data_IF_793098867468
#
_entry.id   IF_793098867468
#
_cell.length_a   1.000
_cell.length_b   1.000
_cell.length_c   1.000
_cell.angle_alpha   90.00
_cell.angle_beta   90.00
_cell.angle_gamma   90.00
#
_symmetry.space_group_name_H-M   'P 1'
#
loop_
_entity.id
_entity.type
_entity.pdbx_description
1 polymer ?
#
# COMPACT_ATOMS: atom_id res chain seq x y z
N UNK A 1 -22.41 -15.41 5.41
CA UNK A 1 -22.64 -14.73 3.89
C UNK A 1 -21.54 -13.93 3.68
N UNK A 2 -21.43 -13.47 2.15
CA UNK A 2 -20.60 -12.02 2.07
C UNK A 2 -21.60 -10.85 2.26
N UNK A 3 -20.70 -10.13 2.89
CA UNK A 3 -20.66 -8.52 2.66
C UNK A 3 -20.56 -7.45 1.52
N UNK A 4 -20.31 -8.11 0.55
CA UNK A 4 -19.98 -7.61 -0.90
C UNK A 4 -21.20 -7.10 -1.52
N UNK A 5 -21.51 -6.00 -1.95
CA UNK A 5 -23.04 -5.52 -2.63
C UNK A 5 -22.88 -6.73 -3.81
N UNK A 6 -24.41 -6.92 -4.30
CA UNK A 6 -24.87 -7.32 -5.40
C UNK A 6 -23.79 -6.52 -7.09
N UNK A 7 -23.61 -6.93 -7.81
CA UNK A 7 -23.62 -6.38 -9.21
C UNK A 7 -24.85 -5.28 -9.32
N UNK A 8 -24.45 -4.54 -10.31
CA UNK A 8 -23.02 -3.81 -10.84
C UNK A 8 -22.47 -2.95 -9.82
N UNK A 9 -22.57 -2.96 -8.64
CA UNK A 9 -21.71 -2.33 -7.52
C UNK A 9 -20.11 -3.32 -7.31
N UNK A 10 -19.32 -2.20 -7.83
CA UNK A 10 -17.54 -2.86 -7.40
C UNK A 10 -17.44 -3.53 -9.01
N UNK A 11 -17.16 -2.79 -10.11
CA UNK A 11 -16.61 -3.62 -11.60
C UNK A 11 -15.23 -3.36 -11.55
N UNK A 12 -14.41 -3.07 -11.07
CA UNK A 12 -12.75 -3.35 -10.73
C UNK A 12 -12.76 -4.62 -10.12
N UNK A 13 -13.57 -5.65 -10.15
CA UNK A 13 -13.17 -6.83 -9.87
C UNK A 13 -13.94 -7.83 -10.94
N UNK A 14 -13.41 -9.07 -11.16
CA UNK A 14 -13.88 -9.86 -12.23
C UNK A 14 -14.23 -11.25 -10.81
N UNK A 15 -15.91 -10.83 -10.65
CA UNK A 15 -16.61 -11.59 -10.10
C UNK A 15 -16.66 -13.35 -11.00
N UNK A 16 -15.90 -13.64 -11.84
CA UNK A 16 -16.03 -15.15 -12.22
C UNK A 16 -14.66 -15.53 -11.66
N UNK A 17 -14.01 -14.80 -11.61
CA UNK A 17 -12.48 -15.63 -11.18
C UNK A 17 -12.58 -15.21 -9.98
N UNK A 18 -12.90 -16.95 -8.66
CA UNK A 18 -12.80 -16.35 -7.51
C UNK A 18 -11.14 -16.98 -6.83
N UNK A 19 -10.78 -16.21 -6.05
CA UNK A 19 -9.97 -16.11 -5.53
C UNK A 19 -9.76 -16.64 -3.85
N UNK A 20 -8.63 -17.62 -3.28
CA UNK A 20 -9.17 -18.63 -2.39
C UNK A 20 -7.74 -17.68 -1.32
N UNK A 21 -7.88 -17.75 -0.18
CA UNK A 21 -6.90 -17.04 0.57
C UNK A 21 -6.76 -17.26 1.74
N UNK A 22 -6.19 -17.41 3.05
CA UNK A 22 -6.49 -17.43 4.50
C UNK A 22 -5.97 -16.29 5.40
N UNK A 23 -7.13 -16.03 6.07
CA UNK A 23 -6.82 -14.78 7.19
C UNK A 23 -7.39 -14.98 8.49
N UNK A 24 -5.73 -15.50 9.61
CA UNK A 24 -5.49 -15.54 10.62
C UNK A 24 -6.08 -17.47 10.48
N UNK A 25 -5.54 -17.75 9.86
CA UNK A 25 -5.83 -19.39 9.30
C UNK A 25 -7.16 -19.87 9.01
N UNK A 26 -7.97 -18.78 8.51
CA UNK A 26 -9.80 -19.03 8.24
C UNK A 26 -9.22 -19.07 6.76
N UNK A 27 -9.92 -20.04 6.01
CA UNK A 27 -9.99 -19.66 4.84
C UNK A 27 -11.04 -19.11 4.85
N UNK A 28 -10.67 -18.17 3.40
CA UNK A 28 -11.61 -17.06 3.01
C UNK A 28 -11.79 -16.99 1.64
N UNK A 29 -13.02 -16.32 0.46
CA UNK A 29 -12.66 -16.09 -0.87
C UNK A 29 -12.91 -14.51 -1.26
N UNK A 30 -12.33 -14.37 -1.89
CA UNK A 30 -12.34 -12.70 -2.78
C UNK A 30 -12.57 -13.14 -4.21
N UNK A 31 -12.34 -12.21 -5.16
CA UNK A 31 -12.14 -12.50 -6.67
C UNK A 31 -11.22 -11.23 -7.21
N UNK A 32 -10.62 -11.69 -8.56
CA UNK A 32 -9.48 -11.08 -9.19
C UNK A 32 -9.93 -9.48 -9.25
N UNK A 33 -8.62 -8.88 -9.14
CA UNK A 33 -8.56 -7.11 -8.98
C UNK A 33 -9.23 -6.55 -7.07
N UNK A 34 -9.70 -7.86 -6.19
CA UNK A 34 -9.54 -7.51 -5.11
C UNK A 34 -8.15 -6.63 -4.29
N UNK A 35 -8.19 -5.84 -3.73
CA UNK A 35 -7.13 -5.98 -2.26
C UNK A 35 -7.23 -6.56 -1.12
N UNK A 36 -6.55 -7.10 -0.66
CA UNK A 36 -6.35 -7.66 0.67
C UNK A 36 -7.54 -6.86 1.77
N UNK A 37 -7.41 -5.43 1.52
CA UNK A 37 -8.57 -5.03 2.64
C UNK A 37 -10.04 -4.97 1.97
N UNK A 38 -10.21 -5.01 0.52
CA UNK A 38 -11.96 -5.19 -0.14
C UNK A 38 -12.60 -6.33 0.20
N UNK A 39 -11.15 -7.59 0.00
CA UNK A 39 -11.44 -8.76 0.91
C UNK A 39 -11.91 -9.14 1.81
N UNK A 40 -11.01 -8.78 2.49
CA UNK A 40 -11.36 -9.16 4.18
C UNK A 40 -12.83 -8.29 4.87
N UNK A 41 -12.97 -7.03 4.02
CA UNK A 41 -14.25 -6.24 4.41
C UNK A 41 -15.34 -6.80 3.70
N UNK A 42 -15.05 -7.16 2.53
CA UNK A 42 -16.23 -8.41 1.66
C UNK A 42 -16.86 -9.56 2.81
N UNK A 43 -15.50 -10.16 3.62
CA UNK A 43 -15.85 -11.45 4.53
C UNK A 43 -16.89 -10.84 5.51
N UNK A 44 -16.66 -9.34 5.86
CA UNK A 44 -17.04 -9.01 7.35
C UNK A 44 -16.37 -8.73 8.35
N UNK A 45 -14.75 -8.96 8.21
CA UNK A 45 -13.81 -8.94 9.25
C UNK A 45 -12.97 -6.96 8.79
N UNK A 46 -14.07 -6.00 9.33
CA UNK A 46 -13.93 -5.27 9.74
C UNK A 46 -12.81 -4.49 10.28
N UNK A 47 -12.58 -5.33 11.72
CA UNK A 47 -10.93 -4.74 12.15
C UNK A 47 -9.81 -5.83 11.78
N UNK A 48 -8.66 -4.67 11.01
CA UNK A 48 -7.70 -5.83 10.42
C UNK A 48 -6.56 -5.54 10.95
N UNK A 49 -6.37 -4.62 12.24
CA UNK A 49 -5.37 -4.28 13.37
C UNK A 49 -5.31 -3.89 14.33
N UNK A 50 -4.15 -3.55 14.85
CA UNK A 50 -4.49 -3.11 16.45
C UNK A 50 -3.69 -1.97 16.39
N UNK A 51 -3.87 -0.67 17.02
CA UNK A 51 -3.02 0.11 17.36
C UNK A 51 -1.48 0.02 18.30
N UNK A 52 -0.50 0.61 17.72
CA UNK A 52 0.90 -0.49 17.78
C UNK A 52 0.89 -0.03 19.76
N UNK A 53 0.80 0.84 20.37
CA UNK A 53 0.86 1.05 22.08
C UNK A 53 0.03 0.61 22.68
N UNK A 54 -1.42 0.77 22.47
CA UNK A 54 -2.27 1.01 23.04
C UNK A 54 -3.44 -0.31 22.86
N UNK A 55 -3.25 -0.78 21.50
CA UNK A 55 -3.91 -1.76 21.31
C UNK A 55 -5.39 -1.75 21.09
N UNK A 56 -5.89 -0.37 20.85
CA UNK A 56 -6.94 -0.09 20.38
C UNK A 56 -7.61 -0.80 18.65
N UNK A 57 -8.99 -1.27 18.24
CA UNK A 57 -9.00 -2.25 17.73
C UNK A 57 -8.72 -1.07 15.76
N UNK A 58 -8.66 -1.95 15.03
CA UNK A 58 -8.26 -0.52 14.14
C UNK A 58 -8.60 -1.48 12.83
N UNK A 59 -9.55 -0.86 11.98
CA UNK A 59 -9.76 -0.98 10.60
C UNK A 59 -9.52 -0.13 9.16
N UNK A 60 -9.50 -0.17 8.20
CA UNK A 60 -9.48 0.36 7.20
C UNK A 60 -9.92 2.15 7.35
N UNK A 61 -9.13 3.48 7.07
CA UNK A 61 -9.78 4.60 6.70
C UNK A 61 -9.86 4.86 5.80
N UNK A 62 -8.77 4.72 4.78
CA UNK A 62 -8.33 5.79 3.71
C UNK A 62 -8.85 4.53 2.51
N UNK A 63 -8.66 3.30 2.49
CA UNK A 63 -9.00 2.36 1.24
C UNK A 63 -7.93 2.20 0.67
N UNK A 64 -6.80 3.25 0.61
CA UNK A 64 -5.55 3.62 -0.23
C UNK A 64 -4.17 2.81 0.01
N UNK A 65 -3.14 3.16 -0.77
CA UNK A 65 -1.87 3.17 -0.17
C UNK A 65 -1.32 3.51 0.79
N UNK A 66 -1.75 4.64 1.68
CA UNK A 66 -1.68 5.38 2.56
C UNK A 66 -2.33 4.83 4.06
N UNK A 67 -3.06 4.22 4.18
CA UNK A 67 -3.55 3.57 4.79
C UNK A 67 -3.41 3.39 6.17
N UNK A 68 -2.95 4.40 7.63
CA UNK A 68 -2.30 4.53 8.45
C UNK A 68 -2.78 3.00 9.73
N UNK A 69 -3.40 2.20 9.14
CA UNK A 69 -4.01 1.02 9.92
C UNK A 69 -3.68 -0.55 9.96
N UNK A 70 -3.83 -0.34 8.44
CA UNK A 70 -4.02 -1.78 7.99
C UNK A 70 -2.89 -2.02 6.97
N UNK A 71 -1.74 -2.59 8.28
CA UNK A 71 -0.89 -3.37 7.72
C UNK A 71 -1.08 -4.75 8.00
N UNK A 72 -0.68 -5.73 7.39
CA UNK A 72 -0.76 -7.52 7.42
C UNK A 72 1.00 -8.28 7.03
N UNK A 73 0.49 -9.08 7.97
CA UNK A 73 1.83 -9.86 7.45
C UNK A 73 1.02 -11.06 5.94
N UNK A 74 2.13 -10.81 5.18
CA UNK A 74 1.05 -11.73 3.78
C UNK A 74 2.52 -13.35 3.67
N UNK A 75 2.49 -14.17 4.39
CA UNK A 75 3.07 -15.25 3.92
C UNK A 75 4.43 -15.31 4.98
N UNK A 76 5.79 -14.61 3.91
CA UNK A 76 6.97 -14.36 4.84
C UNK A 76 7.17 -12.67 5.13
N UNK A 77 6.69 -12.37 4.37
CA UNK A 77 6.18 -10.62 4.02
C UNK A 77 5.48 -9.73 5.18
N UNK A 78 6.02 -9.27 6.07
CA UNK A 78 5.69 -8.11 7.07
C UNK A 78 4.96 -6.47 6.75
N UNK A 79 4.55 -6.31 7.28
CA UNK A 79 4.22 -4.91 7.10
C UNK A 79 3.83 -4.53 5.68
N UNK A 80 2.58 -5.41 5.51
CA UNK A 80 2.27 -5.20 3.64
C UNK A 80 1.27 -4.36 3.80
N UNK A 81 1.16 -3.28 3.05
CA UNK A 81 -0.16 -2.41 3.02
C UNK A 81 -1.54 -3.54 2.23
N UNK A 82 -2.16 -3.55 3.29
CA UNK A 82 -3.60 -4.38 2.67
C UNK A 82 -4.53 -3.62 1.51
N UNK A 83 -4.75 -2.98 2.09
CA UNK A 83 -5.30 -1.33 0.88
C UNK A 83 -4.75 -1.47 -0.25
N UNK A 84 -3.32 -2.12 -0.75
CA UNK A 84 -3.05 -1.58 -1.73
C UNK A 84 -2.41 -3.01 -2.22
N UNK A 85 -2.05 -3.95 -1.33
CA UNK A 85 -1.65 -5.42 -2.37
C UNK A 85 -2.76 -6.30 -3.00
N UNK A 86 -2.91 -6.19 -3.95
CA UNK A 86 -4.01 -7.17 -4.76
C UNK A 86 -4.13 -8.91 -4.11
N UNK A 87 -5.41 -9.25 -4.02
CA UNK A 87 -5.20 -10.62 -3.71
C UNK A 87 -4.52 -11.45 -4.46
N UNK A 88 -4.05 -12.58 -4.27
CA UNK A 88 -4.00 -14.03 -4.74
C UNK A 88 -4.08 -14.78 -4.34
N UNK A 89 -4.28 -15.92 -5.38
CA UNK A 89 -4.40 -17.27 -4.63
C UNK A 89 -3.23 -17.86 -3.54
N UNK A 90 -3.98 -18.55 -2.72
CA UNK A 90 -2.94 -19.44 -2.03
C UNK A 90 -2.54 -18.51 -0.60
N UNK A 91 -2.48 -16.99 -0.48
CA UNK A 91 -2.25 -16.03 0.35
C UNK A 91 -2.37 -16.21 1.97
N UNK A 92 -1.43 -16.65 2.56
CA UNK A 92 -1.47 -16.73 3.96
C UNK A 92 -1.46 -15.07 4.98
N UNK A 93 -2.80 -15.02 5.21
CA UNK A 93 -2.79 -13.56 5.45
C UNK A 93 -3.05 -13.69 6.83
N UNK A 94 -2.25 -12.66 7.70
CA UNK A 94 -2.51 -12.36 9.21
C UNK A 94 -2.60 -11.20 9.78
N UNK A 95 -2.95 -10.68 10.95
CA UNK A 95 -2.81 -9.60 11.72
C UNK A 95 -1.55 -9.55 12.90
N UNK A 96 -0.73 -8.39 12.44
CA UNK A 96 0.49 -7.79 12.93
C UNK A 96 -0.01 -7.35 14.55
N UNK A 97 1.09 -7.80 15.15
CA UNK A 97 1.31 -6.92 16.38
C UNK A 97 -0.19 -7.18 17.80
N UNK A 98 -0.61 -8.35 17.38
CA UNK A 98 -1.82 -9.10 18.07
C UNK A 98 -1.44 -10.08 19.20
N UNK A 99 -1.96 -10.48 20.60
CA UNK A 99 -1.78 -11.64 20.89
C UNK A 99 -2.57 -12.08 21.96
N UNK A 100 -3.39 -13.49 22.15
CA UNK A 100 -3.03 -14.39 21.29
C UNK A 100 -3.97 -13.88 20.20
N UNK A 101 -4.44 -13.18 19.83
CA UNK A 101 -5.62 -13.12 18.54
C UNK A 101 -5.56 -11.42 18.12
N UNK A 102 -6.32 -11.10 16.90
CA UNK A 102 -6.66 -9.87 16.81
C UNK A 102 -8.15 -9.55 17.45
N UNK A 103 -9.07 -10.39 17.77
CA UNK A 103 -10.52 -10.57 18.57
C UNK A 103 -9.85 -10.42 20.31
N UNK A 104 -9.53 -11.04 20.75
CA UNK A 104 -9.14 -10.96 22.25
C UNK A 104 -7.52 -10.93 22.41
N UNK A 105 -6.87 -9.70 22.26
CA UNK A 105 -5.73 -9.16 22.36
C UNK A 105 -5.32 -8.64 23.81
N UNK A 106 -4.58 -9.34 24.32
CA UNK A 106 -4.39 -8.93 26.07
C UNK A 106 -3.36 -7.83 25.96
N UNK A 107 -2.69 -7.45 24.85
CA UNK A 107 -1.74 -6.43 25.06
C UNK A 107 -2.67 -5.09 25.09
N UNK A 108 -3.97 -5.11 25.18
CA UNK A 108 -5.50 -4.21 24.98
C UNK A 108 -5.22 -3.11 26.80
N UNK A 109 -4.92 -4.56 27.71
CA UNK A 109 -4.22 -3.74 28.93
C UNK A 109 -3.52 -2.54 29.24
N UNK A 110 -2.41 -2.32 28.09
CA UNK A 110 -1.43 -1.38 28.16
C UNK A 110 -2.58 0.26 28.01
N UNK A 111 -3.98 -0.23 27.61
CA UNK A 111 -4.51 1.04 27.67
C UNK A 111 -5.03 1.90 29.45
N UNK A 112 -4.81 0.50 30.50
CA UNK A 112 -5.19 1.16 31.76
C UNK A 112 -4.18 1.86 32.32
N UNK A 113 -2.86 1.42 32.16
CA UNK A 113 -1.49 1.97 31.90
C UNK A 113 -0.92 2.82 31.54
N UNK A 114 -1.68 3.41 30.21
CA UNK A 114 -0.99 4.16 29.30
C UNK A 114 -0.57 5.57 29.63
N UNK A 115 -1.04 5.84 30.77
CA UNK A 115 -0.43 7.33 31.03
C UNK A 115 0.86 7.36 31.64
N UNK A 116 1.92 5.92 31.94
CA UNK A 116 3.04 6.01 32.46
C UNK A 116 4.07 5.31 31.36
N UNK A 117 3.16 4.88 30.22
CA UNK A 117 4.24 4.76 28.74
C UNK A 117 3.83 5.91 28.02
N UNK A 118 4.73 6.71 28.47
CA UNK A 118 5.27 8.23 27.78
C UNK A 118 6.37 8.46 26.66
N UNK A 119 6.03 8.34 25.38
CA UNK A 119 6.86 8.56 24.33
C UNK A 119 8.30 8.67 25.27
N UNK A 120 9.56 7.46 24.46
CA UNK A 120 10.68 7.79 25.11
C UNK A 120 10.94 6.63 26.89
N UNK A 121 9.61 6.27 26.86
CA UNK A 121 9.90 5.59 28.56
C UNK A 121 10.51 4.25 28.31
N UNK A 122 10.88 3.60 27.28
CA UNK A 122 11.53 2.27 27.33
C UNK A 122 13.37 3.10 27.61
N UNK A 123 13.50 3.68 26.70
CA UNK A 123 14.51 4.21 26.72
C UNK A 123 15.33 4.87 28.20
N UNK A 124 14.03 5.80 28.56
CA UNK A 124 14.33 5.90 30.05
C UNK A 124 14.75 4.55 30.86
N UNK A 125 13.60 4.10 31.33
CA UNK A 125 13.94 3.17 32.05
C UNK A 125 14.38 2.27 32.34
N UNK A 126 14.62 1.62 30.74
CA UNK A 126 15.21 -0.01 30.55
C UNK A 126 17.10 -0.24 30.13
N UNK A 127 17.39 1.04 29.69
CA UNK A 127 19.05 1.63 29.12
C UNK A 127 19.88 1.73 30.33
N UNK A 128 19.62 1.54 31.54
CA UNK A 128 20.24 1.13 32.63
C UNK A 128 19.70 0.97 33.83
N UNK A 129 20.27 -0.50 34.54
CA UNK A 129 22.07 -0.49 34.09
C UNK A 129 22.02 -1.36 33.16
N UNK A 130 22.89 -1.12 32.08
CA UNK A 130 23.48 -1.59 30.68
C UNK A 130 23.47 -3.14 30.99
N UNK A 131 23.92 -3.87 31.94
CA UNK A 131 24.35 -5.35 32.85
C UNK A 131 22.85 -6.32 32.22
N UNK A 132 21.73 -5.62 32.58
CA UNK A 132 20.06 -5.98 32.43
C UNK A 132 19.82 -6.01 31.29
N UNK A 133 20.33 -4.69 30.19
CA UNK A 133 20.03 -4.75 28.88
C UNK A 133 19.73 -6.01 27.99
N UNK A 134 20.45 -7.23 27.91
CA UNK A 134 20.15 -8.32 27.12
C UNK A 134 18.45 -9.17 27.41
N UNK A 135 18.30 -8.61 28.86
CA UNK A 135 17.27 -9.74 29.23
C UNK A 135 16.31 -8.79 28.97
N UNK A 136 15.95 -7.16 29.02
CA UNK A 136 15.10 -6.56 29.26
C UNK A 136 14.69 -5.92 27.72
N UNK A 137 15.86 -6.29 26.28
CA UNK A 137 15.83 -6.47 25.21
C UNK A 137 14.77 -7.83 25.11
N UNK A 138 15.08 -8.91 24.93
CA UNK A 138 14.35 -9.75 25.09
C UNK A 138 12.99 -9.93 25.74
N UNK A 139 12.45 -9.48 26.21
CA UNK A 139 11.02 -8.99 26.65
C UNK A 139 10.60 -7.67 25.60
N UNK A 140 11.38 -6.70 25.75
CA UNK A 140 10.83 -5.57 24.97
C UNK A 140 10.27 -5.44 23.68
N UNK A 141 11.50 -6.70 22.69
CA UNK A 141 11.29 -7.56 21.77
C UNK A 141 9.82 -8.50 21.11
N UNK A 142 9.18 -8.92 22.41
CA UNK A 142 8.24 -9.27 22.32
C UNK A 142 7.18 -8.41 22.44
N UNK A 143 7.16 -6.90 22.75
CA UNK A 143 6.21 -5.72 22.21
C UNK A 143 6.95 -5.07 20.90
N UNK A 144 7.36 -5.32 20.25
CA UNK A 144 8.38 -4.91 18.96
C UNK A 144 6.71 -4.82 18.29
N UNK A 145 6.41 -3.54 17.54
CA UNK A 145 5.30 -3.33 16.28
C UNK A 145 5.74 -3.54 15.11
N UNK A 146 5.14 -4.65 14.54
CA UNK A 146 4.95 -5.22 13.52
C UNK A 146 4.87 -6.79 13.28
N UNK A 147 5.31 -7.09 11.99
CA UNK A 147 5.13 -8.79 11.39
C UNK A 147 6.26 -9.70 11.68
N UNK A 148 6.85 -10.42 11.56
CA UNK A 148 7.67 -11.86 11.05
C UNK A 148 8.50 -11.47 10.25
N UNK A 149 9.99 -11.36 9.98
CA UNK A 149 10.32 -10.81 9.18
C UNK A 149 11.16 -12.52 9.35
N UNK A 150 10.81 -13.27 8.42
CA UNK A 150 11.83 -14.47 8.08
C UNK A 150 13.06 -14.22 7.46
N UNK A 151 14.11 -14.86 8.32
CA UNK A 151 15.63 -15.06 7.83
C UNK A 151 15.68 -15.91 6.53
N UNK A 152 15.33 -17.43 6.72
CA UNK A 152 15.49 -18.11 5.35
C UNK A 152 14.68 -17.71 3.90
N UNK A 153 13.72 -16.93 4.05
CA UNK A 153 13.30 -16.13 2.87
C UNK A 153 14.37 -16.25 2.04
N UNK A 154 13.76 -16.92 0.65
CA UNK A 154 14.54 -16.94 -0.63
C UNK A 154 14.35 -15.35 -1.07
N UNK A 155 16.07 -14.90 -1.07
CA UNK A 155 16.46 -13.82 -2.04
C UNK A 155 15.80 -13.91 -3.54
N UNK A 156 14.60 -13.05 -3.50
CA UNK A 156 13.79 -12.95 -5.00
C UNK A 156 15.42 -11.87 -6.11
N UNK A 157 14.59 -12.15 -7.29
CA UNK A 157 14.82 -11.09 -8.32
C UNK A 157 14.73 -9.50 -8.22
N UNK A 158 15.52 -9.00 -8.01
CA UNK A 158 15.20 -7.80 -8.42
C UNK A 158 16.44 -6.95 -9.73
N UNK A 159 16.04 -6.11 -10.01
CA UNK A 159 16.96 -5.56 -11.04
C UNK A 159 17.40 -3.73 -11.36
N UNK A 160 18.12 -3.29 -12.29
CA UNK A 160 17.87 -1.70 -12.30
C UNK A 160 17.68 -1.45 -13.99
N UNK A 161 17.16 -0.36 -14.43
CA UNK A 161 16.92 0.45 -15.59
C UNK A 161 17.49 2.01 -15.73
N UNK A 162 18.28 2.13 -16.63
CA UNK A 162 19.12 3.28 -16.99
C UNK A 162 17.92 4.03 -17.88
N UNK A 163 17.03 5.07 -18.03
CA UNK A 163 16.26 5.89 -18.98
C UNK A 163 16.67 7.48 -19.17
N UNK A 164 16.36 7.87 -20.23
CA UNK A 164 16.80 9.20 -20.21
C UNK A 164 15.47 10.00 -21.12
N UNK A 165 14.60 9.64 -21.00
CA UNK A 165 13.16 10.74 -21.64
C UNK A 165 13.16 11.69 -21.14
N UNK A 166 12.29 13.19 -22.38
CA UNK A 166 12.09 14.27 -22.03
C UNK A 166 11.71 14.39 -20.56
N UNK A 167 10.57 14.19 -20.77
CA UNK A 167 10.06 13.98 -19.46
C UNK A 167 8.88 13.35 -18.35
N UNK A 168 9.02 13.49 -17.27
CA UNK A 168 8.88 12.38 -16.64
C UNK A 168 7.63 12.48 -15.89
N UNK A 169 6.12 12.35 -15.68
CA UNK A 169 4.92 12.69 -14.99
C UNK A 169 4.81 12.17 -13.79
N UNK A 170 4.91 12.24 -12.88
CA UNK A 170 4.47 11.57 -11.54
C UNK A 170 3.05 11.66 -11.16
N UNK A 171 2.25 10.65 -11.25
CA UNK A 171 0.64 10.70 -10.53
C UNK A 171 -0.12 10.68 -12.21
N UNK A 172 -0.73 9.25 -11.92
CA UNK A 172 -1.67 9.02 -13.46
C UNK A 172 -3.26 9.25 -13.41
N UNK A 173 -3.25 10.21 -12.09
CA UNK A 173 -4.81 10.99 -12.71
C UNK A 173 -4.72 11.90 -13.84
N UNK A 174 -6.29 12.86 -13.91
CA UNK A 174 -6.54 13.07 -15.48
C UNK A 174 -5.72 14.33 -15.48
N UNK A 175 -4.72 15.13 -14.75
CA UNK A 175 -3.79 16.31 -14.73
C UNK A 175 -2.94 15.47 -15.24
N UNK A 176 -2.10 14.80 -14.96
CA UNK A 176 -0.79 14.00 -15.25
C UNK A 176 -0.53 13.29 -16.45
N UNK A 177 -2.24 12.62 -17.09
CA UNK A 177 -2.58 12.24 -18.06
C UNK A 177 -2.53 13.26 -19.41
N UNK A 178 -3.15 14.49 -19.08
CA UNK A 178 -3.55 15.23 -20.31
C UNK A 178 -1.95 15.74 -20.28
N UNK A 179 -0.99 16.12 -19.28
CA UNK A 179 0.30 16.39 -19.09
C UNK A 179 1.29 15.72 -19.63
N UNK A 180 1.28 14.72 -19.57
CA UNK A 180 1.59 13.34 -20.52
C UNK A 180 1.57 13.18 -21.82
N UNK A 181 0.27 13.25 -22.10
CA UNK A 181 -0.29 13.31 -23.62
C UNK A 181 0.43 14.93 -24.46
N UNK A 182 -0.40 16.02 -23.89
CA UNK A 182 0.36 17.13 -24.03
C UNK A 182 1.67 17.10 -24.73
N UNK A 183 2.65 16.81 -24.17
CA UNK A 183 4.18 16.32 -23.92
C UNK A 183 4.14 15.47 -24.95
N UNK A 184 3.35 14.45 -25.22
CA UNK A 184 4.12 13.20 -26.44
C UNK A 184 3.47 13.65 -27.78
N UNK A 185 2.28 14.57 -27.85
CA UNK A 185 1.86 15.50 -29.21
C UNK A 185 2.79 16.33 -29.26
N UNK A 186 3.57 17.14 -28.72
CA UNK A 186 4.81 18.03 -28.44
C UNK A 186 6.03 17.41 -28.83
N UNK A 187 5.70 16.04 -29.44
CA UNK A 187 7.13 15.03 -29.75
C UNK A 187 8.10 14.67 -28.78
N UNK A 188 7.99 15.12 -27.62
CA UNK A 188 8.91 14.43 -26.31
C UNK A 188 8.95 12.96 -26.13
N UNK A 189 10.06 12.37 -25.67
CA UNK A 189 9.78 11.05 -24.88
C UNK A 189 9.03 11.30 -23.70
N UNK A 190 7.70 10.59 -23.38
CA UNK A 190 7.55 10.81 -22.10
C UNK A 190 7.46 9.12 -21.25
N UNK A 191 7.66 9.40 -20.06
CA UNK A 191 7.20 8.72 -18.88
C UNK A 191 6.20 8.64 -17.89
N UNK A 192 5.25 8.23 -18.05
CA UNK A 192 4.24 8.44 -16.84
C UNK A 192 3.92 7.37 -16.15
N UNK A 193 4.09 7.55 -14.54
CA UNK A 193 4.09 6.78 -13.09
C UNK A 193 3.15 7.31 -12.63
N UNK A 194 2.33 5.74 -12.54
CA UNK A 194 1.30 5.99 -11.43
C UNK A 194 1.59 4.55 -10.27
N UNK A 195 1.46 5.00 -8.78
CA UNK A 195 1.68 3.70 -8.04
C UNK A 195 0.75 3.58 -7.54
N UNK A 196 -0.90 3.45 -8.61
CA UNK A 196 -1.74 2.43 -8.12
C UNK A 196 -1.74 1.48 -9.18
N UNK A 197 -2.26 0.43 -9.73
CA UNK A 197 -2.90 -0.51 -10.69
C UNK A 197 -3.20 -0.10 -11.75
N UNK A 198 -3.68 0.99 -12.24
CA UNK A 198 -4.71 1.77 -12.81
C UNK A 198 -4.05 2.86 -13.43
N UNK A 199 -4.74 3.54 -13.95
CA UNK A 199 -4.67 4.76 -14.37
C UNK A 199 -6.31 5.57 -13.88
N UNK A 200 -6.14 6.98 -13.84
CA UNK A 200 -7.24 7.49 -14.13
C UNK A 200 -7.35 8.46 -12.52
N UNK A 201 -6.38 8.03 -11.51
CA UNK A 201 -6.69 8.48 -10.35
C UNK A 201 -8.23 8.74 -9.35
N UNK A 202 -8.67 10.25 -9.22
CA UNK A 202 -9.44 10.61 -8.72
C UNK A 202 -10.69 10.22 -9.17
N UNK A 203 -10.93 10.25 -10.35
CA UNK A 203 -11.95 10.14 -11.37
C UNK A 203 -12.71 8.73 -11.43
N UNK A 204 -11.83 7.28 -10.85
CA UNK A 204 -12.47 6.11 -10.45
C UNK A 204 -13.16 6.41 -9.21
N UNK A 205 -13.07 6.90 -8.90
CA UNK A 205 -14.32 6.79 -7.68
C UNK A 205 -15.08 7.50 -7.58
N UNK A 206 -15.39 9.05 -9.34
CA UNK A 206 -16.78 9.53 -9.57
C UNK A 206 -17.84 8.72 -10.57
N UNK A 207 -18.21 9.41 -10.76
CA UNK A 207 -19.40 9.09 -11.64
C UNK A 207 -19.12 7.88 -12.98
N UNK A 208 -20.26 7.23 -13.65
CA UNK A 208 -19.69 6.83 -14.65
C UNK A 208 -19.34 7.37 -15.86
N UNK A 209 -19.59 8.88 -16.27
CA UNK A 209 -18.63 9.82 -17.57
C UNK A 209 -17.29 10.44 -16.62
N UNK A 210 -17.36 10.53 -15.10
CA UNK A 210 -15.54 10.76 -15.07
C UNK A 210 -14.95 9.31 -15.18
N UNK A 211 -15.32 8.12 -15.09
CA UNK A 211 -14.95 6.84 -15.16
C UNK A 211 -14.60 6.67 -16.68
N UNK A 212 -15.33 6.84 -17.62
CA UNK A 212 -15.07 6.83 -19.12
C UNK A 212 -14.48 7.96 -19.63
N UNK A 213 -14.07 9.20 -19.32
CA UNK A 213 -13.06 9.89 -19.45
C UNK A 213 -11.93 9.67 -18.89
N UNK A 214 -11.36 8.89 -17.64
CA UNK A 214 -10.37 8.34 -17.63
C UNK A 214 -9.85 7.34 -18.22
N UNK A 215 -10.62 6.34 -18.81
CA UNK A 215 -10.48 5.79 -19.53
C UNK A 215 -10.03 6.19 -21.03
N UNK A 216 -10.64 7.38 -21.54
CA UNK A 216 -10.30 7.88 -22.76
C UNK A 216 -8.99 8.54 -22.82
N UNK A 217 -8.61 9.01 -21.66
CA UNK A 217 -7.16 9.67 -21.99
C UNK A 217 -6.25 8.97 -21.28
N UNK A 218 -6.28 7.51 -20.41
CA UNK A 218 -5.53 6.77 -20.69
C UNK A 218 -5.13 6.10 -21.73
N UNK A 219 -6.55 5.56 -22.68
CA UNK A 219 -6.38 4.75 -24.10
C UNK A 219 -5.47 6.04 -25.29
N UNK A 220 -5.26 7.85 -24.91
CA UNK A 220 -5.20 8.61 -25.67
C UNK A 220 -3.79 8.63 -25.34
N UNK A 221 -3.34 8.58 -23.83
CA UNK A 221 -1.95 8.61 -23.63
C UNK A 221 -1.20 7.14 -24.28
N UNK A 222 -1.67 6.04 -24.42
CA UNK A 222 -0.82 4.71 -24.93
C UNK A 222 -0.74 5.14 -26.15
N UNK A 223 -1.94 5.44 -26.67
CA UNK A 223 -1.86 6.09 -28.48
C UNK A 223 -0.76 6.98 -28.65
N UNK A 224 -0.73 8.19 -27.70
CA UNK A 224 0.60 8.75 -28.11
C UNK A 224 1.56 8.26 -28.19
N UNK A 225 1.59 7.32 -27.18
CA UNK A 225 3.18 6.80 -27.22
C UNK A 225 4.36 6.93 -25.91
N UNK A 226 3.25 6.83 -25.14
CA UNK A 226 3.71 6.91 -23.50
C UNK A 226 3.87 6.40 -23.05
N UNK A 227 5.07 5.93 -22.44
CA UNK A 227 5.35 5.18 -21.60
C UNK A 227 4.68 4.99 -20.05
N UNK A 228 3.70 4.58 -20.14
CA UNK A 228 2.80 3.87 -19.00
C UNK A 228 3.94 3.72 -17.83
N UNK A 229 3.62 3.39 -16.22
CA UNK A 229 3.99 2.40 -15.37
C UNK A 229 3.58 2.44 -14.27
N UNK A 230 2.27 1.74 -14.31
CA UNK A 230 1.93 1.51 -13.05
C UNK A 230 2.45 0.50 -12.33
N UNK A 231 1.41 0.82 -11.02
CA UNK A 231 1.84 0.11 -9.29
C UNK A 231 3.67 0.68 -9.18
N UNK A 232 4.04 1.87 -9.54
CA UNK A 232 5.38 2.31 -9.62
C UNK A 232 5.30 3.52 -9.00
N UNK A 233 6.25 3.37 -8.10
CA UNK A 233 6.35 4.56 -7.26
C UNK A 233 7.66 5.84 -7.39
N UNK A 234 7.41 6.92 -7.89
CA UNK A 234 7.76 7.96 -7.52
C UNK A 234 8.62 8.19 -6.20
N UNK A 235 10.13 7.54 -6.03
CA UNK A 235 10.50 8.27 -4.64
C UNK A 235 11.26 9.16 -4.18
N UNK A 236 11.57 9.70 -5.51
CA UNK A 236 12.60 11.44 -5.12
C UNK A 236 13.22 11.62 -6.55
N UNK A 237 13.38 13.20 -6.21
CA UNK A 237 14.06 13.93 -7.29
C UNK A 237 15.48 13.95 -6.72
N UNK A 238 16.22 13.97 -7.23
CA UNK A 238 17.80 14.37 -6.99
C UNK A 238 18.45 15.57 -7.65
N UNK A 239 19.74 16.01 -7.60
CA UNK A 239 20.36 16.76 -8.68
C UNK A 239 20.00 16.71 -10.36
N UNK A 240 19.99 17.50 -10.94
CA UNK A 240 19.65 17.49 -12.81
C UNK A 240 18.76 16.64 -12.86
N UNK A 241 17.59 16.83 -11.86
CA UNK A 241 16.40 15.52 -11.93
C UNK A 241 16.62 14.26 -11.85
N UNK A 242 17.16 13.80 -10.79
CA UNK A 242 17.19 12.13 -10.95
C UNK A 242 16.30 11.33 -10.24
N UNK A 243 15.77 10.77 -11.26
CA UNK A 243 14.43 9.93 -11.52
C UNK A 243 14.12 8.99 -10.95
N UNK A 244 14.55 8.66 -9.60
CA UNK A 244 14.27 7.53 -8.73
C UNK A 244 12.58 6.94 -8.88
N UNK A 245 12.64 5.94 -9.51
CA UNK A 245 11.34 5.18 -9.32
C UNK A 245 11.47 3.69 -9.23
N UNK A 246 10.58 3.13 -8.08
CA UNK A 246 10.42 1.92 -8.50
C UNK A 246 9.19 1.26 -8.68
N UNK A 247 9.99 0.15 -9.57
CA UNK A 247 8.30 -0.24 -9.73
C UNK A 247 8.20 -1.84 -9.53
N UNK A 248 6.85 -2.01 -9.29
CA UNK A 248 6.74 -3.48 -9.07
C UNK A 248 5.84 -4.51 -9.79
N UNK A 249 5.33 -3.68 -11.31
CA UNK A 249 4.66 -4.46 -12.39
C UNK A 249 5.50 -5.04 -13.15
N UNK A 250 6.79 -5.58 -12.93
CA UNK A 250 7.93 -6.17 -14.38
C UNK A 250 7.94 -7.12 -14.35
N UNK A 251 7.58 -7.98 -15.15
CA UNK A 251 7.76 -9.36 -15.68
C UNK A 251 9.47 -9.72 -15.13
N UNK A 252 8.86 -11.01 -14.04
CA UNK A 252 10.39 -11.63 -14.18
C UNK A 252 11.36 -10.94 -13.37
N UNK A 253 10.84 -10.00 -12.13
CA UNK A 253 11.58 -9.74 -11.40
C UNK A 253 10.38 -9.12 -10.02
N UNK A 254 10.81 -8.94 -8.76
CA UNK A 254 9.80 -8.62 -8.34
C UNK A 254 10.12 -6.63 -7.87
N UNK A 255 11.00 -6.42 -7.84
CA UNK A 255 10.80 -4.67 -8.37
C UNK A 255 12.38 -4.35 -8.61
N UNK A 256 11.77 -3.16 -9.73
CA UNK A 256 12.97 -2.87 -10.72
C UNK A 256 13.30 -1.61 -10.36
N UNK A 257 13.82 -0.99 -9.97
CA UNK A 257 14.80 0.58 -9.81
C UNK A 257 14.80 1.24 -11.15
N UNK A 258 14.26 1.97 -11.63
CA UNK A 258 14.46 2.55 -12.56
C UNK A 258 15.03 3.89 -11.91
N UNK A 259 15.85 4.53 -13.03
CA UNK A 259 16.87 5.67 -12.75
C UNK A 259 16.68 6.73 -14.17
N UNK A 260 15.58 7.65 -14.12
CA UNK A 260 15.77 8.08 -15.12
C UNK A 260 16.60 9.75 -14.79
N UNK A 261 16.77 10.04 -16.09
CA UNK A 261 17.48 11.54 -15.89
C UNK A 261 16.35 12.28 -17.15
N UNK A 262 15.68 13.14 -16.88
CA UNK A 262 14.94 13.94 -17.55
C UNK A 262 14.88 14.96 -17.48
N UNK A 263 14.74 15.72 -18.53
CA UNK A 263 14.73 17.58 -19.01
C UNK A 263 13.60 17.70 -18.10
N UNK A 264 12.41 17.45 -17.69
CA UNK A 264 11.20 18.24 -17.00
C UNK A 264 10.83 16.69 -16.32
N UNK A 265 10.76 17.33 -15.07
CA UNK A 265 9.58 16.28 -14.33
C UNK A 265 8.29 17.05 -14.02
N UNK A 266 6.91 16.76 -14.26
CA UNK A 266 5.80 17.24 -14.03
C UNK A 266 4.99 16.63 -12.77
N UNK A 267 4.87 16.98 -11.77
CA UNK A 267 4.10 16.33 -10.60
C UNK A 267 3.01 16.80 -10.40
N UNK A 268 1.95 15.39 -10.87
CA UNK A 268 0.41 15.38 -10.95
C UNK A 268 0.10 14.53 -9.36
N UNK A 269 0.63 14.51 -8.51
CA UNK A 269 0.29 13.56 -7.66
C UNK A 269 -0.82 13.67 -6.63
N UNK A 270 -1.53 14.35 -7.05
CA UNK A 270 -3.24 14.82 -6.41
C UNK A 270 -3.34 15.03 -5.19
N UNK A 271 -3.73 15.33 -4.21
CA UNK A 271 -3.86 15.46 -2.42
C UNK A 271 -5.00 14.41 -1.67
N UNK A 272 -4.42 14.30 -0.67
CA UNK A 272 -4.78 13.23 0.39
C UNK A 272 -6.03 13.81 1.05
N UNK A 273 -6.86 12.98 1.28
CA UNK A 273 -7.93 13.94 2.01
C UNK A 273 -7.27 13.25 3.70
N UNK A 274 -7.51 14.73 4.76
CA UNK A 274 -6.77 14.61 6.09
C UNK A 274 -8.45 14.29 7.16
N UNK A 275 -8.50 13.25 7.82
CA UNK A 275 -9.14 13.34 8.91
C UNK A 275 -9.31 14.31 10.05
N UNK A 276 -10.21 14.48 10.80
CA UNK A 276 -10.55 15.88 11.46
C UNK A 276 -10.00 14.61 13.28
N UNK A 277 -9.46 16.00 13.81
CA UNK A 277 -9.08 15.37 14.87
C UNK A 277 -9.90 16.16 16.15
N UNK A 278 -10.50 14.92 16.94
CA UNK A 278 -12.17 14.72 17.48
C UNK A 278 -11.37 13.61 18.91
N UNK A 279 -12.13 13.41 19.66
CA UNK A 279 -12.31 12.27 20.81
C UNK A 279 -12.66 11.28 20.19
N UNK A 280 -11.91 10.09 19.63
CA UNK A 280 -12.77 8.56 19.72
C UNK A 280 -12.00 8.16 18.44
N UNK A 281 -11.12 8.98 17.82
CA UNK A 281 -10.35 8.66 16.26
C UNK A 281 -9.13 7.95 16.77
#
# INVERSE_FOLDING_TARGET
>A
MSHRLPAPLGDVIDRSSVISFTWNGKKLQGFEGDTIASALLANGEHILGRSMKYHRPRGVLTADFWDPNTTVQVDDEPNVRASHRKLADGMAVSAQNVWPSLKFDVKAANGLVGRFLTAGFYYKTFMKPAKLWPAYEHVLAKFAPGGSVDLDTPLGRYDKRHAHPDVVVAGGGPSGMAAALAAAEAGSSVMLVEHEHQLGGHLLWGSDDDRAAANELAAACAAAGVEILTNSTVAGRYEDNWISISQRSHPGVIERLIKARAKTLVVAAGTIERPYVFQGN
#
